data_IF_515494803969
#
_entry.id   IF_515494803969
#
_cell.length_a   1.000
_cell.length_b   1.000
_cell.length_c   1.000
_cell.angle_alpha   90.00
_cell.angle_beta   90.00
_cell.angle_gamma   90.00
#
_symmetry.space_group_name_H-M   'P 1'
#
loop_
_entity.id
_entity.type
_entity.pdbx_description
1 polymer ?
#
# COMPACT_ATOMS: atom_id res chain seq x y z
N UNK A 1 -14.63 11.34 13.30
CA UNK A 1 -15.79 10.18 11.92
C UNK A 1 -14.99 10.94 10.68
N UNK A 2 -14.01 10.33 10.19
CA UNK A 2 -13.16 10.37 8.81
C UNK A 2 -12.81 8.87 8.42
N UNK A 3 -12.63 8.93 7.09
CA UNK A 3 -12.63 7.83 6.17
C UNK A 3 -11.51 8.35 5.30
N UNK A 4 -10.54 7.69 5.31
CA UNK A 4 -9.33 7.65 4.21
C UNK A 4 -8.93 6.90 3.35
N UNK A 5 -8.46 6.07 2.27
CA UNK A 5 -8.03 5.50 1.03
C UNK A 5 -6.60 5.44 1.24
N UNK A 6 -5.54 4.82 1.58
CA UNK A 6 -4.25 4.79 1.58
C UNK A 6 -3.73 4.03 0.75
N UNK A 7 -3.51 4.23 -0.45
CA UNK A 7 -2.76 3.14 -1.50
C UNK A 7 -0.84 3.57 -1.61
N UNK A 8 -0.84 3.24 -1.17
CA UNK A 8 1.11 3.17 -1.63
C UNK A 8 1.39 2.02 -2.56
N UNK A 9 2.74 1.76 -3.12
CA UNK A 9 3.19 0.94 -3.63
C UNK A 9 3.32 -0.52 -2.75
N UNK A 10 3.03 -1.23 -3.11
CA UNK A 10 3.55 -2.39 -1.95
C UNK A 10 4.05 -3.96 -2.70
N UNK A 11 5.32 -4.03 -2.09
CA UNK A 11 5.90 -5.07 -3.09
C UNK A 11 5.00 -6.19 -2.30
N UNK A 12 3.99 -7.25 -2.99
CA UNK A 12 3.39 -8.25 -2.17
C UNK A 12 4.00 -9.60 -2.20
N UNK A 13 5.81 -9.46 -2.59
CA UNK A 13 6.19 -11.00 -2.33
C UNK A 13 6.87 -10.53 -1.26
N UNK A 14 7.03 -9.52 -0.28
CA UNK A 14 7.22 -9.26 0.94
C UNK A 14 6.36 -9.29 2.07
N UNK A 15 6.91 -10.09 2.92
CA UNK A 15 6.18 -10.49 3.87
C UNK A 15 6.03 -8.89 4.96
N UNK A 16 7.23 -8.40 5.69
CA UNK A 16 7.03 -7.19 6.04
C UNK A 16 8.10 -6.37 4.81
N UNK A 17 7.49 -4.99 5.96
CA UNK A 17 7.85 -3.68 5.64
C UNK A 17 9.35 -3.84 5.51
N UNK A 18 10.51 -3.44 4.42
CA UNK A 18 11.55 -2.86 4.61
C UNK A 18 11.84 -1.62 4.82
N UNK A 19 12.27 -1.03 6.28
CA UNK A 19 12.57 0.26 5.56
C UNK A 19 14.22 0.79 6.15
N UNK A 20 14.86 1.50 5.38
CA UNK A 20 16.23 1.91 5.88
C UNK A 20 16.35 3.33 5.54
N UNK A 21 16.56 3.94 6.63
CA UNK A 21 17.24 5.95 6.92
C UNK A 21 18.25 5.64 6.85
N UNK A 22 19.67 4.91 6.89
CA UNK A 22 20.82 4.91 6.56
C UNK A 22 21.15 5.23 5.01
N UNK A 23 20.42 4.47 3.62
CA UNK A 23 20.87 4.73 2.83
C UNK A 23 20.19 6.23 2.53
N UNK A 24 21.60 7.40 2.39
CA UNK A 24 21.03 8.78 1.98
C UNK A 24 21.40 8.96 0.37
N UNK A 25 21.59 8.33 -0.87
CA UNK A 25 22.36 8.61 -1.25
C UNK A 25 20.83 8.39 -2.71
N UNK A 26 20.59 8.96 -3.16
CA UNK A 26 19.24 9.29 -4.35
C UNK A 26 19.47 7.79 -5.02
N UNK A 27 20.51 7.51 -5.60
CA UNK A 27 20.57 6.77 -6.65
C UNK A 27 20.12 5.48 -6.03
N UNK A 28 21.12 5.23 -4.71
CA UNK A 28 20.45 4.46 -3.98
C UNK A 28 19.17 3.73 -3.60
N UNK A 29 18.56 5.19 -3.33
CA UNK A 29 17.19 5.00 -2.97
C UNK A 29 16.45 4.36 -4.10
N UNK A 30 16.74 4.94 -5.10
CA UNK A 30 15.89 4.47 -6.18
C UNK A 30 15.72 3.15 -6.32
N UNK A 31 17.11 2.46 -6.34
CA UNK A 31 17.66 1.21 -6.66
C UNK A 31 16.91 0.21 -5.89
N UNK A 32 16.74 0.91 -4.75
CA UNK A 32 16.43 0.22 -3.35
C UNK A 32 14.67 0.20 -3.42
N UNK A 33 14.55 1.44 -3.14
CA UNK A 33 13.04 1.46 -2.33
C UNK A 33 12.19 2.17 -4.19
N UNK A 34 12.62 2.28 -5.23
CA UNK A 34 12.04 2.16 -6.57
C UNK A 34 12.35 3.87 -7.20
N UNK A 35 12.21 4.69 -5.74
CA UNK A 35 12.21 6.15 -5.85
C UNK A 35 13.08 6.87 -5.38
N UNK A 36 13.65 7.99 -5.54
CA UNK A 36 15.31 8.62 -4.92
C UNK A 36 15.09 9.03 -3.73
N UNK A 37 13.33 9.40 -3.37
CA UNK A 37 13.18 9.89 -1.90
C UNK A 37 12.53 9.11 -1.21
N UNK A 38 12.09 8.08 -1.11
CA UNK A 38 11.49 6.69 -0.95
C UNK A 38 12.52 6.37 0.29
N UNK A 39 12.48 5.67 1.43
CA UNK A 39 12.74 5.21 2.71
C UNK A 39 12.41 3.53 2.88
N UNK A 40 11.63 3.38 2.17
CA UNK A 40 11.13 2.14 2.81
C UNK A 40 10.35 1.58 1.09
N UNK A 41 10.23 0.24 1.02
CA UNK A 41 9.34 -0.98 0.43
C UNK A 41 7.87 -1.51 1.65
N UNK A 42 6.83 -1.37 0.71
CA UNK A 42 5.73 -2.23 2.33
C UNK A 42 5.59 -3.08 1.88
N UNK A 43 5.20 -3.78 2.68
CA UNK A 43 4.85 -5.58 2.42
C UNK A 43 3.69 -5.32 2.86
N UNK A 44 3.36 -7.04 2.98
CA UNK A 44 2.05 -7.63 3.54
C UNK A 44 1.60 -7.19 4.75
N UNK A 45 2.44 -6.96 5.76
CA UNK A 45 2.09 -6.14 7.08
C UNK A 45 1.54 -4.67 6.76
N UNK A 46 1.95 -4.10 5.95
CA UNK A 46 0.91 -2.67 5.68
C UNK A 46 -0.18 -2.62 6.61
N UNK A 47 -1.27 -3.35 6.21
CA UNK A 47 -2.64 -3.16 7.02
C UNK A 47 -2.56 -2.94 8.64
N UNK A 48 -1.63 -4.07 9.26
CA UNK A 48 -1.18 -4.18 10.60
C UNK A 48 -0.56 -3.01 11.00
N UNK A 49 0.37 -1.99 10.32
CA UNK A 49 0.77 -1.14 10.55
C UNK A 49 -0.40 0.29 10.84
N UNK A 50 -1.03 0.20 9.63
CA UNK A 50 -2.23 1.56 9.79
C UNK A 50 -3.39 0.81 11.20
N UNK A 51 -3.55 -0.47 11.24
CA UNK A 51 -4.10 -0.86 12.35
C UNK A 51 -3.69 -0.46 13.53
N UNK A 52 -2.60 -0.66 13.56
CA UNK A 52 -1.47 0.02 14.70
C UNK A 52 -1.30 1.24 15.33
N UNK A 53 -1.49 2.21 14.13
CA UNK A 53 -1.27 3.61 14.25
C UNK A 53 -2.86 4.10 14.18
N UNK A 54 -3.84 2.88 14.93
CA UNK A 54 -5.21 3.85 15.51
C UNK A 54 -6.18 3.45 14.23
N UNK A 55 -5.90 3.05 13.32
CA UNK A 55 -7.17 3.16 12.19
C UNK A 55 -7.68 2.20 12.32
N UNK A 56 -9.17 1.71 11.77
CA UNK A 56 -10.11 1.21 11.44
C UNK A 56 -9.93 0.39 9.91
N UNK A 57 -9.18 -0.45 9.84
CA UNK A 57 -8.61 -0.79 8.54
C UNK A 57 -9.18 -2.43 8.03
N UNK A 58 -10.31 -2.18 6.77
CA UNK A 58 -10.93 -2.92 5.96
C UNK A 58 -10.14 -2.89 4.47
N UNK A 59 -9.92 -4.15 4.31
CA UNK A 59 -8.84 -4.75 3.19
C UNK A 59 -10.26 -5.03 2.01
N UNK A 60 -10.22 -4.51 1.08
CA UNK A 60 -11.55 -4.55 0.13
C UNK A 60 -10.61 -5.03 -1.39
N UNK A 61 -11.02 -6.07 -1.85
CA UNK A 61 -11.06 -6.50 -3.27
C UNK A 61 -12.26 -6.11 -3.92
N UNK A 62 -12.14 -5.11 -4.69
CA UNK A 62 -13.05 -4.56 -5.82
C UNK A 62 -12.93 -5.15 -6.45
N UNK A 63 -12.16 -6.10 -7.21
CA UNK A 63 -11.70 -6.57 -8.18
C UNK A 63 -12.86 -7.97 -8.29
N UNK A 64 -13.22 -8.66 -7.27
CA UNK A 64 -14.45 -9.88 -6.74
C UNK A 64 -15.40 -9.41 -7.29
N UNK A 65 -15.93 -7.88 -7.12
CA UNK A 65 -17.21 -7.63 -7.12
C UNK A 65 -17.66 -6.84 -8.44
N UNK A 66 -16.48 -6.05 -9.23
CA UNK A 66 -16.56 -5.34 -10.23
C UNK A 66 -16.67 -6.27 -11.17
N UNK A 67 -17.44 -5.25 -12.86
CA UNK A 67 -17.10 -6.41 -13.48
C UNK A 67 -15.68 -6.00 -14.35
N UNK A 68 -15.52 -6.58 -15.31
CA UNK A 68 -13.86 -6.30 -16.06
C UNK A 68 -13.83 -4.71 -16.47
N UNK A 69 -15.26 -4.60 -17.53
CA UNK A 69 -15.13 -3.22 -17.75
C UNK A 69 -15.20 -2.15 -16.35
N UNK A 70 -15.58 -2.44 -15.92
CA UNK A 70 -15.09 -1.41 -14.74
C UNK A 70 -13.77 -1.64 -13.74
N UNK A 71 -13.30 -2.81 -13.53
CA UNK A 71 -11.80 -3.11 -13.53
C UNK A 71 -11.08 -2.23 -14.45
N UNK A 72 -11.03 -2.31 -15.73
CA UNK A 72 -10.45 -1.67 -16.86
C UNK A 72 -10.71 -0.04 -16.52
N UNK A 73 -11.73 0.42 -16.81
CA UNK A 73 -12.21 1.98 -16.52
C UNK A 73 -11.27 2.61 -15.21
N UNK A 74 -11.41 1.63 -14.20
CA UNK A 74 -10.65 2.22 -12.82
C UNK A 74 -9.17 1.69 -12.74
N UNK A 75 -8.81 0.99 -13.68
CA UNK A 75 -7.34 0.50 -13.91
C UNK A 75 -7.19 -0.31 -12.28
N UNK A 76 -8.06 -0.43 -11.76
CA UNK A 76 -7.48 -1.41 -10.38
C UNK A 76 -6.65 -3.08 -11.08
N UNK A 77 -5.62 -3.34 -10.23
CA UNK A 77 -4.74 -4.46 -10.54
C UNK A 77 -5.50 -5.62 -9.69
N UNK A 78 -5.58 -6.96 -10.81
CA UNK A 78 -6.18 -7.47 -10.53
C UNK A 78 -6.05 -8.87 -9.23
N UNK A 79 -7.14 -8.40 -7.85
CA UNK A 79 -6.68 -9.16 -6.65
C UNK A 79 -6.10 -8.31 -5.56
N UNK A 80 -6.08 -6.83 -6.83
CA UNK A 80 -5.77 -5.38 -5.25
C UNK A 80 -6.23 -5.51 -3.84
N UNK A 81 -5.75 -5.35 -2.73
CA UNK A 81 -6.47 -5.40 -1.62
C UNK A 81 -6.44 -3.63 -1.40
N UNK A 82 -7.69 -3.20 -1.20
CA UNK A 82 -7.97 -1.60 -1.15
C UNK A 82 -7.79 -0.85 0.29
N UNK A 83 -6.99 -0.43 1.02
CA UNK A 83 -7.20 -0.19 2.22
C UNK A 83 -8.20 1.29 2.52
N UNK A 84 -9.06 0.62 2.86
CA UNK A 84 -10.55 1.79 3.34
C UNK A 84 -10.18 1.49 5.20
N UNK A 85 -9.60 2.74 5.31
CA UNK A 85 -9.24 3.59 6.51
C UNK A 85 -10.30 4.18 7.25
N UNK A 86 -10.59 3.95 8.78
CA UNK A 86 -11.45 4.78 9.59
C UNK A 86 -11.09 5.36 10.82
N UNK A 87 -10.87 6.36 11.39
CA UNK A 87 -11.35 7.19 12.57
C UNK A 87 -12.33 7.76 13.31
N UNK A 88 -13.13 7.15 14.09
CA UNK A 88 -14.08 7.83 14.88
C UNK A 88 -13.49 8.62 15.91
#
# INVERSE_FOLDING_TARGET
NGIGIFQIPQDLSREFTFEDYSITDPKERAKIFGQYDHVRVYGRDYFDKLRKNGFDVTAVDYTKKLSKEEIEQYRLAQGELIPVCRKF
#
